data_IF_194156134278
#
_entry.id   IF_194156134278
#
_cell.length_a   1.000
_cell.length_b   1.000
_cell.length_c   1.000
_cell.angle_alpha   90.00
_cell.angle_beta   90.00
_cell.angle_gamma   90.00
#
_symmetry.space_group_name_H-M   'P 1'
#
loop_
_entity.id
_entity.type
_entity.pdbx_description
1 polymer ?
#
# COMPACT_ATOMS: atom_id res chain seq x y z
N UNK A 1 -18.65 5.07 8.72
CA UNK A 1 -17.67 4.12 8.84
C UNK A 1 -16.20 4.42 10.17
N UNK A 2 -15.95 3.77 10.65
CA UNK A 2 -14.90 3.72 11.71
C UNK A 2 -15.47 3.53 13.23
N UNK A 3 -16.36 3.20 13.08
CA UNK A 3 -17.08 2.18 14.74
C UNK A 3 -16.92 0.57 14.42
N UNK A 4 -15.75 0.06 13.72
CA UNK A 4 -15.25 -1.23 13.83
C UNK A 4 -15.14 -1.72 14.85
N UNK A 5 -14.88 -2.90 15.01
CA UNK A 5 -13.87 -3.76 16.36
C UNK A 5 -12.90 -3.54 16.54
N UNK A 6 -11.67 -3.35 15.22
CA UNK A 6 -10.58 -2.62 15.24
C UNK A 6 -10.18 -1.58 15.71
N UNK A 7 -11.33 -0.37 16.04
CA UNK A 7 -11.29 0.66 16.61
C UNK A 7 -10.01 1.01 17.42
N UNK A 8 -9.96 0.29 18.26
CA UNK A 8 -9.08 0.27 19.31
C UNK A 8 -8.36 -1.22 19.35
N UNK A 9 -7.92 -2.19 18.54
CA UNK A 9 -8.08 -3.52 18.42
C UNK A 9 -6.28 -3.24 18.58
N UNK A 10 -5.41 -3.96 18.78
CA UNK A 10 -3.88 -4.75 18.63
C UNK A 10 -2.95 -3.74 17.77
N UNK A 11 -3.46 -3.77 16.58
CA UNK A 11 -2.78 -3.04 15.80
C UNK A 11 -2.79 -1.15 16.22
N UNK A 12 -4.25 -1.09 16.81
CA UNK A 12 -4.59 0.44 17.19
C UNK A 12 -3.50 1.21 18.48
N UNK A 13 -3.71 0.10 19.44
CA UNK A 13 -2.58 -0.22 20.45
C UNK A 13 -1.29 0.61 20.14
N UNK A 14 -0.75 -0.90 18.97
CA UNK A 14 0.27 -0.54 18.66
C UNK A 14 1.14 0.55 18.34
N UNK A 15 0.44 1.24 17.20
CA UNK A 15 0.58 2.57 16.47
C UNK A 15 0.40 3.80 17.09
N UNK A 16 -0.52 3.89 18.29
CA UNK A 16 -0.80 5.03 19.13
C UNK A 16 -0.11 5.08 20.39
N UNK A 17 0.35 3.94 20.61
CA UNK A 17 0.42 3.36 21.88
C UNK A 17 2.36 3.15 22.29
N UNK A 18 2.26 2.32 21.35
CA UNK A 18 4.23 1.54 21.30
C UNK A 18 4.97 2.18 21.10
N UNK A 19 4.42 2.32 19.20
CA UNK A 19 5.25 3.00 18.40
C UNK A 19 5.78 4.53 19.02
N UNK A 20 5.15 5.39 19.85
CA UNK A 20 5.41 6.18 20.23
C UNK A 20 6.64 6.64 21.47
N UNK A 21 6.49 5.23 22.17
CA UNK A 21 7.94 5.07 22.92
C UNK A 21 9.47 4.47 21.67
N UNK A 22 8.95 4.87 20.89
CA UNK A 22 10.64 4.05 20.05
C UNK A 22 11.29 5.07 20.33
N UNK A 23 12.65 4.90 20.02
CA UNK A 23 13.70 5.85 20.22
C UNK A 23 14.04 6.18 18.42
N UNK A 24 15.13 7.29 18.11
CA UNK A 24 15.48 7.64 16.59
C UNK A 24 15.66 6.09 16.06
N UNK A 25 16.43 5.47 16.90
CA UNK A 25 17.04 4.36 16.16
C UNK A 25 15.86 3.17 15.57
N UNK A 26 15.01 2.96 16.69
CA UNK A 26 13.70 2.15 16.38
C UNK A 26 12.97 2.79 15.34
N UNK A 27 12.60 4.05 15.57
CA UNK A 27 11.80 4.92 14.46
C UNK A 27 12.81 4.65 12.94
N UNK A 28 14.00 4.85 12.70
CA UNK A 28 14.49 4.33 11.35
C UNK A 28 14.42 3.21 11.39
N UNK A 29 14.82 1.89 11.79
CA UNK A 29 14.19 0.52 11.14
C UNK A 29 12.77 0.81 10.85
N UNK A 30 11.97 1.06 11.42
CA UNK A 30 10.30 1.25 11.07
C UNK A 30 10.21 2.01 10.19
N UNK A 31 11.21 2.66 9.74
CA UNK A 31 11.15 3.69 8.09
C UNK A 31 11.45 2.82 7.32
N UNK A 32 12.48 1.64 7.39
CA UNK A 32 13.21 1.12 6.34
C UNK A 32 11.84 -0.24 6.01
N UNK A 33 11.46 -0.91 7.31
CA UNK A 33 10.63 -1.54 7.31
C UNK A 33 8.88 -1.11 6.30
N UNK A 34 8.34 0.12 6.40
CA UNK A 34 7.52 0.74 5.51
C UNK A 34 7.87 1.07 4.73
N UNK A 35 9.01 1.44 4.29
CA UNK A 35 9.71 1.43 2.30
C UNK A 35 9.56 0.29 1.97
N UNK A 36 10.04 -1.02 2.76
CA UNK A 36 9.81 -2.31 2.04
C UNK A 36 8.77 -2.80 1.76
N UNK A 37 7.37 -2.60 2.64
CA UNK A 37 5.97 -2.92 2.39
C UNK A 37 5.46 -2.27 1.29
N UNK A 38 5.84 -0.64 1.18
CA UNK A 38 5.40 -0.02 0.10
C UNK A 38 5.92 -0.33 -1.17
N UNK A 39 7.14 -0.73 -1.08
CA UNK A 39 7.85 -1.60 -2.45
C UNK A 39 6.61 -2.62 -2.81
N UNK A 40 6.07 -3.34 -2.53
CA UNK A 40 4.87 -3.96 -2.89
C UNK A 40 4.03 -3.55 -4.31
N UNK A 41 3.40 -2.38 -3.36
CA UNK A 41 2.60 -1.58 -4.45
C UNK A 41 3.63 -0.88 -5.48
N UNK A 42 4.32 -0.30 -5.32
CA UNK A 42 5.40 0.47 -6.38
C UNK A 42 6.83 0.27 -6.45
N UNK A 43 6.93 -0.42 -7.32
CA UNK A 43 8.57 -1.36 -7.56
C UNK A 43 9.13 -0.26 -8.38
N UNK A 44 8.75 1.24 -8.45
CA UNK A 44 9.35 1.85 -8.90
C UNK A 44 10.46 2.86 -7.86
N UNK A 45 10.00 2.58 -6.64
CA UNK A 45 10.40 3.22 -5.26
C UNK A 45 11.94 2.37 -5.04
N UNK A 46 12.45 1.19 -5.81
CA UNK A 46 13.80 0.60 -6.01
C UNK A 46 14.47 1.68 -6.85
N UNK A 47 14.40 1.84 -7.73
CA UNK A 47 14.85 2.98 -9.01
C UNK A 47 16.76 2.85 -8.88
N UNK A 48 16.95 3.28 -7.05
CA UNK A 48 18.15 3.68 -6.96
C UNK A 48 18.70 2.72 -6.11
N UNK A 49 20.14 2.68 -6.50
CA UNK A 49 20.69 1.47 -5.66
C UNK A 49 20.63 1.55 -3.93
N UNK A 50 20.94 3.05 -3.75
CA UNK A 50 20.39 3.44 -2.05
C UNK A 50 19.02 3.11 -1.73
N UNK A 51 17.92 3.05 -2.71
CA UNK A 51 16.93 2.90 -2.46
C UNK A 51 16.27 1.29 -2.09
N UNK A 52 17.35 0.65 -3.29
CA UNK A 52 17.06 -1.11 -3.22
C UNK A 52 17.95 -1.38 -2.04
N UNK A 53 18.97 -0.88 -1.79
CA UNK A 53 19.34 -1.74 -0.39
C UNK A 53 18.62 -1.19 1.20
N UNK A 54 18.33 0.12 1.26
CA UNK A 54 17.23 0.19 2.25
C UNK A 54 15.79 -0.66 2.34
N UNK A 55 15.50 -1.05 1.14
CA UNK A 55 14.04 -1.79 0.97
C UNK A 55 14.71 -3.15 1.04
N UNK A 56 15.82 -3.62 0.90
CA UNK A 56 16.38 -4.67 1.10
C UNK A 56 16.87 -4.80 3.07
N UNK A 57 17.26 -4.34 3.09
CA UNK A 57 17.44 -4.16 4.73
C UNK A 57 16.25 -3.79 5.67
N UNK A 58 15.10 -2.82 5.08
CA UNK A 58 13.47 -3.34 5.59
C UNK A 58 13.12 -4.72 5.81
N UNK A 59 13.27 -5.45 4.72
CA UNK A 59 12.71 -6.93 4.40
C UNK A 59 13.30 -7.61 5.68
N UNK A 60 14.63 -7.36 5.97
CA UNK A 60 15.16 -8.23 7.22
C UNK A 60 14.18 -8.03 8.05
N UNK A 61 14.51 -6.25 8.38
CA UNK A 61 14.06 -5.88 9.93
C UNK A 61 12.80 -6.11 10.17
N UNK A 62 12.06 -6.61 9.48
CA UNK A 62 10.70 -6.78 9.62
C UNK A 62 10.50 -8.17 10.46
N UNK A 63 11.25 -8.75 10.44
CA UNK A 63 11.14 -9.87 11.63
C UNK A 63 11.95 -9.63 13.06
N UNK A 64 12.79 -8.27 13.13
CA UNK A 64 13.16 -7.36 14.05
C UNK A 64 12.17 -7.25 15.73
N UNK A 65 12.68 -7.85 16.49
CA UNK A 65 11.39 -7.65 17.90
C UNK A 65 11.65 -5.79 18.24
N UNK A 66 12.51 -5.84 17.74
CA UNK A 66 12.37 -4.27 18.42
C UNK A 66 11.59 -3.37 17.33
N UNK A 67 11.17 -3.64 16.14
CA UNK A 67 10.46 -3.03 15.37
C UNK A 67 9.09 -3.74 16.01
N UNK A 68 8.82 -5.00 16.25
CA UNK A 68 7.68 -5.88 16.57
C UNK A 68 6.47 -6.16 15.66
N UNK A 69 7.21 -6.07 14.05
CA UNK A 69 5.77 -6.15 13.16
C UNK A 69 5.66 -7.25 12.49
N UNK A 70 6.10 -8.35 12.70
CA UNK A 70 6.36 -10.05 12.71
C UNK A 70 5.74 -10.48 14.36
N UNK A 71 5.07 -9.52 14.87
CA UNK A 71 4.34 -10.22 16.20
C UNK A 71 2.82 -10.48 15.53
N UNK A 72 2.56 -9.76 14.64
CA UNK A 72 0.97 -10.36 13.91
C UNK A 72 0.89 -10.16 12.43
N UNK A 73 1.62 -9.79 11.81
CA UNK A 73 1.68 -9.57 10.26
C UNK A 73 2.72 -10.85 9.28
N UNK A 74 2.57 -11.31 8.66
CA UNK A 74 3.13 -12.06 7.98
C UNK A 74 3.90 -11.25 6.32
N UNK A 75 4.91 -11.43 6.51
CA UNK A 75 5.94 -10.68 4.78
C UNK A 75 6.83 -11.43 4.95
N UNK A 76 6.69 -11.53 3.19
CA UNK A 76 8.52 -12.36 2.87
C UNK A 76 8.54 -13.70 3.51
N UNK A 77 9.98 -13.58 3.70
CA UNK A 77 9.72 -15.02 4.74
C UNK A 77 9.46 -15.06 6.19
N UNK A 78 9.30 -14.28 6.79
CA UNK A 78 8.31 -13.73 7.87
C UNK A 78 6.99 -14.37 8.14
N UNK A 79 6.85 -15.36 9.20
CA UNK A 79 5.37 -16.01 9.36
C UNK A 79 5.02 -14.91 10.89
N UNK A 80 3.59 -14.67 10.82
CA UNK A 80 3.37 -14.27 12.16
C UNK A 80 2.91 -15.19 13.11
N UNK A 81 3.35 -14.31 14.13
CA UNK A 81 3.03 -15.49 15.63
C UNK A 81 1.43 -14.90 15.80
N UNK A 82 0.90 -13.81 15.16
CA UNK A 82 -0.31 -13.87 16.16
C UNK A 82 -1.23 -13.14 14.80
N UNK A 83 -2.66 -13.06 14.93
CA UNK A 83 -4.00 -12.89 13.90
C UNK A 83 -3.11 -11.52 13.83
N UNK A 84 -2.97 -10.84 12.14
CA UNK A 84 -3.11 -9.66 11.20
C UNK A 84 -2.99 -10.52 9.84
N UNK A 85 -3.26 -8.99 9.36
CA UNK A 85 -3.53 -9.42 7.27
C UNK A 85 -1.77 -9.71 7.09
N UNK A 86 -1.83 -10.75 6.06
CA UNK A 86 -0.40 -10.30 5.50
C UNK A 86 -0.62 -9.44 4.78
N UNK A 87 0.87 -8.81 4.49
CA UNK A 87 1.67 -7.86 3.84
C UNK A 87 2.08 -8.23 2.79
N UNK A 88 1.94 -9.31 2.12
CA UNK A 88 2.87 -9.48 0.70
C UNK A 88 1.71 -8.75 -0.18
N UNK A 89 2.40 -8.41 -1.13
CA UNK A 89 1.70 -8.13 -2.14
C UNK A 89 0.56 -6.14 -1.80
N UNK A 90 1.14 -5.73 -0.03
CA UNK A 90 0.14 -4.86 0.34
C UNK A 90 -0.18 -3.62 -0.29
N UNK A 91 -1.47 -3.21 -0.65
CA UNK A 91 -1.55 -1.65 -1.42
C UNK A 91 -1.43 -1.81 -3.11
N UNK A 92 -0.70 -3.39 -3.41
CA UNK A 92 -0.72 -3.66 -4.83
C UNK A 92 -2.18 -3.94 -5.46
N UNK A 93 -2.26 -3.50 -6.69
CA UNK A 93 -3.21 -3.96 -7.49
C UNK A 93 -4.42 -5.34 -7.31
N UNK A 94 -3.46 -6.23 -6.69
CA UNK A 94 -3.60 -7.75 -6.82
C UNK A 94 -4.50 -7.70 -5.05
N UNK A 95 -3.49 -7.00 -4.61
CA UNK A 95 -4.08 -7.29 -2.60
C UNK A 95 -5.18 -6.10 -2.55
N UNK A 96 -5.21 -5.41 -3.35
CA UNK A 96 -6.49 -4.39 -3.24
C UNK A 96 -8.11 -4.84 -3.36
N UNK A 97 -7.86 -5.48 -5.04
CA UNK A 97 -8.81 -6.37 -5.71
C UNK A 97 -9.02 -7.61 -5.06
N UNK A 98 -8.28 -8.48 -3.64
CA UNK A 98 -8.35 -9.57 -3.17
C UNK A 98 -9.52 -8.86 -2.08
N UNK A 99 -9.10 -7.74 -1.38
CA UNK A 99 -9.57 -6.52 -0.69
C UNK A 99 -11.36 -6.82 -0.74
N UNK A 100 -11.34 -6.29 -1.74
CA UNK A 100 -12.66 -6.07 -2.48
C UNK A 100 -13.26 -7.31 -2.70
N UNK A 101 -12.73 -8.43 -3.10
CA UNK A 101 -13.61 -9.37 -3.61
C UNK A 101 -13.86 -10.44 -2.52
N UNK A 102 -13.03 -10.80 -1.30
CA UNK A 102 -12.64 -11.43 -0.17
C UNK A 102 -12.30 -10.74 0.85
N UNK A 103 -12.53 -10.30 1.47
CA UNK A 103 -12.03 -9.61 3.14
C UNK A 103 -12.02 -10.89 3.99
N UNK A 104 -12.70 -12.22 3.86
CA UNK A 104 -13.20 -12.95 5.52
C UNK A 104 -11.83 -14.01 4.77
N UNK A 105 -11.30 -13.73 3.66
CA UNK A 105 -9.95 -14.60 3.51
C UNK A 105 -9.09 -14.77 4.51
N UNK A 106 -8.51 -15.68 5.13
CA UNK A 106 -7.02 -16.09 6.31
C UNK A 106 -5.99 -14.98 6.26
N UNK A 107 -5.73 -14.68 5.06
CA UNK A 107 -4.81 -13.52 4.44
C UNK A 107 -4.99 -12.27 4.89
N UNK A 108 -6.65 -11.96 4.83
CA UNK A 108 -6.73 -10.64 4.88
C UNK A 108 -7.14 -11.02 6.83
N UNK A 109 -8.94 -10.35 6.87
CA UNK A 109 -9.28 -10.26 8.10
C UNK A 109 -9.80 -11.58 8.64
N UNK A 110 -9.71 -12.41 7.81
CA UNK A 110 -10.76 -13.46 8.44
C UNK A 110 -11.95 -13.57 8.90
N UNK A 111 -11.88 -14.56 10.00
CA UNK A 111 -13.46 -14.20 11.14
C UNK A 111 -13.78 -12.82 11.55
N UNK A 112 -12.03 -12.11 11.67
CA UNK A 112 -12.31 -10.85 12.22
C UNK A 112 -12.96 -9.84 11.34
N UNK A 113 -12.79 -10.01 10.19
CA UNK A 113 -14.12 -8.90 9.21
C UNK A 113 -15.01 -8.93 9.74
N UNK A 114 -15.37 -7.86 10.19
CA UNK A 114 -16.57 -7.27 10.61
C UNK A 114 -17.45 -6.74 9.98
N UNK A 115 -17.25 -5.99 9.31
CA UNK A 115 -18.10 -4.91 8.68
C UNK A 115 -18.00 -4.62 6.43
N UNK A 116 -16.78 -5.00 6.56
CA UNK A 116 -16.65 -4.94 5.09
C UNK A 116 -17.02 -6.26 4.19
N UNK A 117 -17.81 -5.79 3.34
CA UNK A 117 -18.46 -6.86 2.18
C UNK A 117 -17.89 -7.63 1.77
N UNK A 118 -17.83 -8.88 1.20
CA UNK A 118 -17.47 -9.66 0.21
C UNK A 118 -17.50 -9.19 -1.24
N UNK A 119 -17.51 -8.10 -1.91
CA UNK A 119 -18.18 -7.30 -2.75
C UNK A 119 -18.42 -8.46 -4.11
N UNK A 120 -17.70 -8.99 -4.26
CA UNK A 120 -17.25 -10.23 -5.42
C UNK A 120 -17.55 -11.29 -5.21
N UNK A 121 -17.68 -11.89 -3.82
CA UNK A 121 -18.59 -13.01 -3.53
C UNK A 121 -20.08 -12.66 -3.64
N UNK A 122 -20.59 -11.25 -3.01
CA UNK A 122 -21.59 -11.43 -3.10
C UNK A 122 -22.02 -10.62 -4.21
N UNK A 123 -21.63 -10.81 -5.33
CA UNK A 123 -21.74 -10.44 -6.41
C UNK A 123 -22.56 -8.56 -6.94
N UNK A 124 -22.39 -7.87 -5.47
CA UNK A 124 -22.44 -6.60 -5.64
C UNK A 124 -21.92 -5.67 -6.25
N UNK A 125 -20.47 -5.91 -6.62
CA UNK A 125 -19.78 -5.22 -7.65
C UNK A 125 -19.38 -6.05 -8.85
N UNK A 126 -19.03 -6.30 -10.30
CA UNK A 126 -18.16 -7.17 -11.45
C UNK A 126 -16.99 -6.74 -10.73
N UNK A 127 -16.38 -7.72 -11.60
CA UNK A 127 -14.54 -7.44 -11.61
C UNK A 127 -14.12 -6.34 -12.28
N UNK A 128 -14.86 -6.02 -13.09
CA UNK A 128 -14.54 -4.43 -14.22
C UNK A 128 -14.74 -3.68 -13.20
N UNK A 129 -15.84 -3.45 -11.96
CA UNK A 129 -15.93 -2.36 -11.23
C UNK A 129 -15.22 -2.54 -10.12
N UNK A 130 -15.00 -3.39 -9.64
CA UNK A 130 -13.87 -3.51 -8.31
C UNK A 130 -12.43 -3.34 -8.71
N UNK A 131 -12.13 -3.71 -10.46
CA UNK A 131 -10.82 -3.11 -11.08
C UNK A 131 -10.75 -1.32 -11.43
N UNK A 132 -11.73 -0.83 -11.40
CA UNK A 132 -12.11 0.61 -11.61
C UNK A 132 -12.00 1.57 -10.18
N UNK A 133 -12.23 0.66 -9.14
CA UNK A 133 -12.22 1.37 -7.66
C UNK A 133 -10.93 1.32 -7.27
N UNK A 134 -10.08 0.10 -7.45
CA UNK A 134 -8.76 -0.10 -7.07
C UNK A 134 -7.95 0.22 -8.39
N UNK A 135 -8.04 0.76 -9.03
CA UNK A 135 -7.19 1.67 -10.25
C UNK A 135 -7.42 3.44 -9.78
N UNK A 136 -8.58 3.61 -9.73
CA UNK A 136 -8.79 4.65 -8.82
C UNK A 136 -8.09 5.32 -6.90
N UNK A 137 -7.90 4.20 -6.59
CA UNK A 137 -6.98 3.94 -5.12
C UNK A 137 -5.88 4.47 -5.61
N UNK A 138 -5.64 3.81 -6.58
CA UNK A 138 -3.77 3.22 -6.42
C UNK A 138 -2.96 5.10 -7.58
N UNK A 139 -3.84 5.58 -8.33
CA UNK A 139 -3.52 6.75 -9.07
C UNK A 139 -3.23 6.64 -10.44
N UNK A 140 -4.10 4.98 -11.04
CA UNK A 140 -3.27 4.20 -12.02
C UNK A 140 -4.45 4.48 -12.97
N UNK A 141 -5.39 5.26 -13.35
CA UNK A 141 -6.01 6.11 -14.30
C UNK A 141 -5.77 7.13 -15.50
N UNK A 142 -6.42 7.24 -16.50
CA UNK A 142 -6.07 7.53 -17.48
C UNK A 142 -6.03 9.12 -17.23
N UNK A 143 -5.14 9.98 -17.22
CA UNK A 143 -5.14 11.75 -17.44
C UNK A 143 -4.84 12.04 -18.37
N UNK A 144 -5.55 12.91 -19.01
CA UNK A 144 -5.75 13.46 -20.61
C UNK A 144 -4.45 14.32 -21.05
N UNK A 145 -3.94 14.61 -21.46
CA UNK A 145 -2.88 15.52 -21.97
C UNK A 145 -3.10 16.62 -21.74
N UNK A 146 -3.00 17.97 -21.07
CA UNK A 146 -3.67 18.91 -21.36
C UNK A 146 -3.17 19.77 -22.13
N UNK A 147 -4.29 19.97 -23.39
CA UNK A 147 -4.21 20.08 -24.58
C UNK A 147 -3.56 21.65 -24.91
N UNK A 148 -3.68 22.59 -23.85
CA UNK A 148 -3.54 23.89 -23.61
C UNK A 148 -1.81 23.97 -23.99
N UNK A 149 -1.15 22.72 -23.70
CA UNK A 149 0.14 22.48 -23.77
C UNK A 149 0.43 22.52 -25.00
N UNK A 150 0.11 21.74 -25.82
CA UNK A 150 0.22 21.50 -27.43
C UNK A 150 0.02 22.73 -28.34
N UNK A 151 -0.91 23.85 -27.78
CA UNK A 151 -1.40 25.16 -28.80
C UNK A 151 0.18 26.10 -28.50
N UNK A 152 1.03 26.24 -27.48
CA UNK A 152 1.89 27.46 -27.25
C UNK A 152 3.11 26.90 -27.81
N UNK A 153 3.72 25.37 -28.43
CA UNK A 153 4.55 25.25 -29.70
C UNK A 153 4.15 25.06 -30.68
N UNK A 154 2.85 24.97 -30.99
CA UNK A 154 2.41 25.89 -32.65
C UNK A 154 2.30 26.72 -32.90
N UNK A 155 2.04 28.10 -32.07
CA UNK A 155 2.24 29.43 -32.04
C UNK A 155 3.71 30.05 -32.24
N UNK A 156 4.78 29.55 -31.56
CA UNK A 156 6.07 29.74 -31.74
C UNK A 156 6.74 29.14 -33.26
N UNK A 157 6.26 28.77 -34.16
CA UNK A 157 6.98 28.24 -34.91
C UNK A 157 6.17 29.04 -36.62
N UNK A 158 5.76 30.15 -36.13
CA UNK A 158 5.16 31.05 -37.21
C UNK A 158 5.71 32.32 -37.56
N UNK A 159 6.88 32.84 -36.78
CA UNK A 159 7.13 34.04 -37.73
C UNK A 159 8.53 34.01 -38.49
N UNK A 160 8.83 33.84 -39.65
CA UNK A 160 9.62 33.84 -40.46
C UNK A 160 10.59 35.22 -40.75
N UNK A 161 11.51 35.15 -40.97
CA UNK A 161 12.48 36.53 -41.00
C UNK A 161 12.39 37.18 -42.19
N UNK A 162 11.61 38.73 -42.48
CA UNK A 162 11.21 39.44 -43.59
C UNK A 162 11.86 40.45 -43.45
N UNK A 163 12.97 41.21 -44.15
CA UNK A 163 13.29 42.46 -44.84
C UNK A 163 14.72 43.20 -43.99
#
# INVERSE_FOLDING_TARGET
FGATAHRRGAMWRFVTRRLRTYDDEQLEKVDKVLDAVAAEANPDLTHSSTAAARIAEGRELFGDPDVGCAECHTFGTFTAESDGPVLDGWGSREWILGMLHDPTQERFYGDDNDRMPSFGVDESLTEREMGLVTDWLRGDWYEPEDEDAASEDAASTGAGPGG
#
